data_IF_311474037206
#
_entry.id   IF_311474037206
#
_cell.length_a   1.000
_cell.length_b   1.000
_cell.length_c   1.000
_cell.angle_alpha   90.00
_cell.angle_beta   90.00
_cell.angle_gamma   90.00
#
_symmetry.space_group_name_H-M   'P 1'
#
loop_
_entity.id
_entity.type
_entity.pdbx_description
1 polymer ?
#
# COMPACT_ATOMS: atom_id res chain seq x y z
N UNK A 1 -8.17 0.07 -13.91
CA UNK A 1 -9.14 1.00 -12.97
C UNK A 1 -9.76 1.73 -14.57
N UNK A 2 -9.63 2.50 -15.47
CA UNK A 2 -9.23 2.40 -16.35
C UNK A 2 -10.83 1.80 -17.11
N UNK A 3 -10.61 1.16 -17.96
CA UNK A 3 -11.12 -0.15 -18.41
C UNK A 3 -12.54 -0.96 -17.75
N UNK A 4 -12.82 -0.46 -16.75
CA UNK A 4 -13.55 -0.89 -15.09
C UNK A 4 -14.64 0.09 -15.13
N UNK A 5 -13.99 1.04 -15.55
CA UNK A 5 -14.98 2.74 -15.26
C UNK A 5 -15.99 2.74 -16.66
N UNK A 6 -14.90 2.56 -18.13
CA UNK A 6 -15.46 2.62 -19.48
C UNK A 6 -16.46 1.09 -19.20
N UNK A 7 -16.44 0.39 -18.82
CA UNK A 7 -17.51 -1.20 -18.81
C UNK A 7 -18.58 -0.40 -17.90
N UNK A 8 -19.11 0.72 -17.38
CA UNK A 8 -20.06 1.16 -16.18
C UNK A 8 -19.77 0.70 -15.00
N UNK A 9 -18.82 0.41 -14.31
CA UNK A 9 -18.46 0.14 -13.11
C UNK A 9 -18.54 1.55 -12.15
N UNK A 10 -19.37 1.61 -11.15
CA UNK A 10 -19.53 2.45 -10.96
C UNK A 10 -18.87 2.96 -9.74
N UNK A 11 -18.81 1.61 -8.48
CA UNK A 11 -17.91 1.50 -7.50
C UNK A 11 -17.48 0.19 -6.91
N UNK A 12 -15.95 0.77 -6.71
CA UNK A 12 -15.33 -0.47 -5.41
C UNK A 12 -15.12 -0.96 -4.30
N UNK A 13 -15.07 -1.95 -3.90
CA UNK A 13 -15.49 -2.75 -2.98
C UNK A 13 -13.56 -2.86 -2.25
N UNK A 14 -13.54 -2.34 -1.75
CA UNK A 14 -12.03 -3.17 -0.95
C UNK A 14 -12.37 -3.51 0.42
N UNK A 15 -11.93 -5.16 0.29
CA UNK A 15 -12.09 -5.49 1.64
C UNK A 15 -10.61 -5.29 2.09
N UNK A 16 -10.43 -5.41 3.51
CA UNK A 16 -9.56 -5.26 4.19
C UNK A 16 -9.96 -5.92 5.69
N UNK A 17 -10.97 -6.85 5.71
CA UNK A 17 -11.44 -7.74 6.87
C UNK A 17 -9.63 -8.67 7.13
N UNK A 18 -9.76 -8.20 8.56
CA UNK A 18 -8.32 -8.56 9.43
C UNK A 18 -7.04 -8.12 8.50
N UNK A 19 -6.96 -7.25 8.10
CA UNK A 19 -6.21 -6.26 8.04
C UNK A 19 -5.75 -4.76 8.48
N UNK A 20 -4.68 -4.68 8.83
CA UNK A 20 -4.72 -2.89 10.07
C UNK A 20 -4.97 -2.14 8.86
N UNK A 21 -4.64 -1.01 9.52
CA UNK A 21 -4.65 0.52 9.28
C UNK A 21 -3.56 0.98 7.86
N UNK A 22 -2.72 0.37 7.68
CA UNK A 22 -1.53 1.04 7.27
C UNK A 22 -1.71 0.33 5.87
N UNK A 23 -2.50 -1.02 5.46
CA UNK A 23 -3.33 -1.86 4.29
C UNK A 23 -4.57 -0.79 4.00
N UNK A 24 -4.90 -0.77 5.10
CA UNK A 24 -6.47 -0.09 4.21
C UNK A 24 -5.96 1.59 3.84
N UNK A 25 -5.07 2.54 4.39
CA UNK A 25 -4.71 3.76 3.57
C UNK A 25 -3.83 3.42 2.74
N UNK A 26 -3.05 2.91 2.71
CA UNK A 26 -2.20 2.50 1.42
C UNK A 26 -2.97 2.11 -0.05
N UNK A 27 -3.99 0.86 0.45
CA UNK A 27 -4.79 0.39 -0.94
C UNK A 27 -5.95 1.92 -1.38
N UNK A 28 -7.06 2.63 -0.40
CA UNK A 28 -7.48 3.44 -0.68
C UNK A 28 -6.72 4.60 -1.52
N UNK A 29 -5.84 4.79 -0.90
CA UNK A 29 -4.74 6.17 -1.52
C UNK A 29 -4.68 5.54 -3.11
N UNK A 30 -3.94 4.20 -3.37
CA UNK A 30 -3.55 3.97 -4.67
C UNK A 30 -4.79 4.01 -5.47
N UNK A 31 -6.28 3.24 -5.14
CA UNK A 31 -7.26 3.29 -5.86
C UNK A 31 -7.58 5.24 -5.87
N UNK A 32 -7.78 5.84 -4.83
CA UNK A 32 -8.54 7.25 -5.13
C UNK A 32 -7.43 7.64 -6.20
N UNK A 33 -6.15 7.79 -6.23
CA UNK A 33 -5.12 8.53 -7.02
C UNK A 33 -5.35 7.71 -8.39
N UNK A 34 -5.76 6.85 -8.74
CA UNK A 34 -6.22 6.24 -10.17
C UNK A 34 -6.86 6.59 -10.81
N UNK A 35 -8.32 6.83 -9.53
CA UNK A 35 -9.73 7.19 -10.17
C UNK A 35 -9.85 8.35 -10.21
N UNK A 36 -8.84 8.89 -9.74
CA UNK A 36 -8.91 10.86 -9.84
C UNK A 36 -8.17 11.14 -11.11
N UNK A 37 -7.27 10.49 -11.48
CA UNK A 37 -6.01 10.71 -12.38
C UNK A 37 -6.72 9.96 -13.73
N UNK A 38 -8.08 9.82 -13.39
CA UNK A 38 -8.63 9.39 -15.06
C UNK A 38 -9.98 9.99 -15.21
N UNK A 39 -10.50 10.77 -13.73
CA UNK A 39 -11.46 11.51 -14.48
C UNK A 39 -10.77 13.46 -13.97
N UNK A 40 -9.87 13.90 -13.98
CA UNK A 40 -8.60 14.83 -15.01
C UNK A 40 -9.07 14.71 -16.26
N UNK A 41 -9.09 13.62 -16.69
CA UNK A 41 -8.24 13.64 -18.09
C UNK A 41 -9.94 13.04 -18.66
N UNK A 42 -10.97 13.00 -18.46
CA UNK A 42 -12.42 12.51 -18.73
C UNK A 42 -13.09 13.07 -18.07
N UNK A 43 -13.83 14.30 -18.75
CA UNK A 43 -14.60 15.24 -18.30
C UNK A 43 -16.18 15.07 -18.26
N UNK A 44 -16.38 13.65 -19.07
CA UNK A 44 -17.88 13.46 -18.81
C UNK A 44 -17.78 12.35 -17.93
N UNK A 45 -17.14 11.87 -16.82
CA UNK A 45 -17.03 11.32 -15.67
C UNK A 45 -17.12 12.13 -14.26
N UNK A 46 -17.62 12.26 -13.23
CA UNK A 46 -17.51 12.89 -11.90
C UNK A 46 -17.50 12.03 -11.04
N UNK A 47 -16.88 12.54 -9.61
CA UNK A 47 -16.90 11.54 -8.62
C UNK A 47 -18.13 11.73 -7.91
N UNK A 48 -19.00 10.59 -7.05
CA UNK A 48 -20.18 10.48 -6.87
C UNK A 48 -20.12 10.73 -5.53
N UNK A 49 -18.93 11.39 -4.75
CA UNK A 49 -18.24 11.50 -3.28
C UNK A 49 -18.17 12.85 -3.47
N UNK A 50 -18.80 14.01 -1.95
CA UNK A 50 -17.77 14.67 -1.88
C UNK A 50 -16.37 14.96 -1.16
N UNK A 51 -15.88 15.64 -1.05
CA UNK A 51 -14.63 16.02 -0.53
C UNK A 51 -13.46 15.71 -1.33
N UNK A 52 -12.48 16.60 -0.77
CA UNK A 52 -10.56 16.03 -1.54
C UNK A 52 -9.81 15.00 -0.60
N UNK A 53 -9.63 14.20 -0.96
CA UNK A 53 -8.52 13.21 -0.41
C UNK A 53 -7.13 13.81 -0.93
N UNK A 54 -6.24 13.54 0.47
CA UNK A 54 -5.12 14.27 0.55
C UNK A 54 -3.96 13.18 1.59
N UNK A 55 -2.79 12.38 1.12
CA UNK A 55 -1.94 11.54 1.30
C UNK A 55 -0.55 12.30 1.39
N UNK A 56 0.31 12.05 2.50
CA UNK A 56 1.63 12.07 2.85
C UNK A 56 2.53 11.14 2.53
N UNK A 57 1.91 10.13 1.65
CA UNK A 57 3.09 9.16 1.69
C UNK A 57 2.65 9.18 -0.14
N UNK A 58 3.12 8.15 -0.87
CA UNK A 58 3.54 7.35 -2.17
C UNK A 58 2.75 5.71 -1.97
N UNK A 59 1.49 5.96 -2.51
CA UNK A 59 1.01 4.42 -2.64
C UNK A 59 1.63 3.60 -3.17
N UNK A 60 1.80 2.45 -2.74
CA UNK A 60 2.33 1.51 -3.35
C UNK A 60 2.58 0.04 -2.59
N UNK A 61 1.37 -0.76 -3.36
CA UNK A 61 0.77 -2.13 -3.25
C UNK A 61 1.43 -2.80 -2.71
N UNK A 62 2.60 -2.84 -3.11
CA UNK A 62 3.58 -4.26 -2.62
C UNK A 62 3.86 -4.25 -1.13
N UNK A 63 4.68 -2.95 -1.09
CA UNK A 63 4.87 -2.56 0.51
C UNK A 63 3.35 -3.07 1.50
N UNK A 64 2.58 -3.59 1.61
CA UNK A 64 1.67 -4.05 2.58
C UNK A 64 1.35 -5.22 2.14
N UNK A 65 0.89 -6.14 2.78
CA UNK A 65 -0.10 -7.33 3.15
C UNK A 65 0.06 -8.04 1.38
N UNK A 66 0.26 -8.48 0.95
CA UNK A 66 -0.08 -9.07 -0.33
C UNK A 66 0.52 -10.85 -0.41
N UNK A 67 0.04 -11.54 -1.17
CA UNK A 67 0.61 -12.61 -1.42
C UNK A 67 0.48 -13.27 -3.19
N UNK A 68 0.92 -11.98 -3.63
CA UNK A 68 0.77 -11.65 -5.72
C UNK A 68 -0.13 -11.14 -6.03
N UNK A 69 -0.69 -10.50 -7.29
CA UNK A 69 -1.48 -10.30 -7.82
C UNK A 69 -1.92 -11.28 -9.10
N UNK A 70 -3.14 -10.97 -8.82
CA UNK A 70 -4.43 -11.37 -10.63
C UNK A 70 -5.15 -10.93 -11.00
N UNK A 71 -5.41 -10.74 -12.13
CA UNK A 71 -6.44 -10.18 -12.69
C UNK A 71 -7.75 -10.53 -12.56
N UNK A 72 -7.77 -11.55 -11.76
CA UNK A 72 -8.86 -13.18 -11.82
C UNK A 72 -9.16 -12.95 -13.22
N UNK A 73 -9.88 -13.00 -14.04
CA UNK A 73 -10.70 -13.50 -15.26
C UNK A 73 -11.02 -12.00 -15.96
N UNK A 74 -10.48 -10.54 -15.92
CA UNK A 74 -11.00 -9.44 -16.01
C UNK A 74 -10.48 -9.70 -17.75
N UNK A 75 -9.22 -9.57 -18.15
CA UNK A 75 -8.80 -9.75 -19.54
C UNK A 75 -9.40 -11.07 -19.84
N UNK A 76 -8.59 -12.18 -19.58
CA UNK A 76 -9.03 -13.72 -20.40
C UNK A 76 -8.56 -14.73 -18.93
N UNK A 77 -9.21 -15.91 -19.14
CA UNK A 77 -9.35 -17.00 -18.12
C UNK A 77 -7.63 -17.50 -17.80
N UNK A 78 -7.22 -17.32 -16.47
CA UNK A 78 -5.93 -18.26 -16.42
C UNK A 78 -6.22 -19.30 -15.45
N UNK A 79 -5.27 -20.36 -15.51
CA UNK A 79 -5.60 -21.57 -14.88
C UNK A 79 -4.78 -21.17 -13.48
N UNK A 80 -3.92 -20.33 -13.22
CA UNK A 80 -3.32 -20.20 -11.50
C UNK A 80 -3.72 -18.69 -11.29
N UNK A 81 -4.67 -18.22 -10.58
CA UNK A 81 -5.15 -17.62 -9.74
C UNK A 81 -4.87 -17.18 -8.56
N UNK A 82 -4.30 -18.50 -8.00
CA UNK A 82 -4.21 -18.80 -6.37
C UNK A 82 -2.40 -18.67 -5.70
N UNK A 83 -2.75 -18.28 -4.88
CA UNK A 83 -0.73 -18.47 -4.27
C UNK A 83 -1.05 -19.36 -3.10
N UNK A 84 -0.24 -20.50 -3.37
CA UNK A 84 -0.48 -21.80 -2.81
C UNK A 84 0.81 -21.93 -2.22
N UNK A 85 2.00 -20.96 -2.03
CA UNK A 85 3.24 -21.50 -1.97
C UNK A 85 3.23 -20.85 -0.16
N UNK A 86 2.29 -19.94 0.24
CA UNK A 86 2.02 -19.68 1.62
C UNK A 86 0.68 -18.23 2.01
N UNK A 87 0.52 -18.88 2.60
CA UNK A 87 -0.78 -17.67 3.39
C UNK A 87 -0.42 -16.59 4.07
N UNK A 88 0.81 -16.95 4.15
CA UNK A 88 1.98 -15.62 4.41
C UNK A 88 2.04 -14.36 3.50
N UNK A 89 2.19 -13.13 4.35
CA UNK A 89 2.39 -12.16 3.25
C UNK A 89 3.41 -12.37 2.36
N UNK A 90 3.44 -12.13 1.14
CA UNK A 90 4.88 -12.18 0.36
C UNK A 90 5.54 -11.35 0.34
N UNK A 91 4.99 -9.86 0.11
CA UNK A 91 6.16 -8.82 0.30
C UNK A 91 6.09 -7.93 -1.08
N UNK A 92 7.24 -7.17 -1.01
CA UNK A 92 8.34 -6.79 -2.18
C UNK A 92 8.54 -7.30 -2.30
N UNK A 93 9.30 -7.90 -3.62
CA UNK A 93 10.65 -8.61 -4.47
C UNK A 93 11.98 -7.70 -4.01
N UNK A 94 12.79 -7.73 -3.28
CA UNK A 94 13.51 -7.00 -3.07
C UNK A 94 14.95 -7.18 -4.27
N UNK A 95 15.27 -8.78 -4.59
CA UNK A 95 16.61 -8.88 -4.94
C UNK A 95 16.69 -10.62 -4.43
N UNK A 96 17.61 -11.04 -4.82
CA UNK A 96 18.41 -12.93 -4.33
C UNK A 96 19.69 -12.51 -3.56
N UNK A 97 19.86 -13.28 -2.80
CA UNK A 97 20.70 -13.53 -1.79
C UNK A 97 22.07 -13.63 -3.09
N UNK A 98 22.99 -12.86 -2.74
CA UNK A 98 24.64 -12.75 -3.58
C UNK A 98 25.19 -13.85 -2.74
N UNK A 99 25.27 -13.61 -1.78
CA UNK A 99 26.25 -14.33 -0.40
C UNK A 99 25.99 -14.28 0.86
N UNK A 100 26.63 -15.08 1.95
CA UNK A 100 26.47 -14.85 3.45
C UNK A 100 27.93 -14.13 3.76
N UNK A 101 28.30 -13.23 4.46
CA UNK A 101 29.16 -12.77 4.99
C UNK A 101 29.41 -12.55 6.55
N UNK A 102 30.31 -13.71 7.05
CA UNK A 102 30.27 -13.74 8.62
C UNK A 102 28.61 -13.75 9.06
N UNK A 103 28.29 -12.59 9.86
CA UNK A 103 27.22 -12.47 10.47
C UNK A 103 25.74 -11.52 9.56
N UNK A 104 26.26 -11.54 8.52
CA UNK A 104 25.54 -10.88 7.50
C UNK A 104 25.65 -11.30 6.24
N UNK A 105 24.34 -10.90 5.47
CA UNK A 105 23.85 -10.92 4.11
C UNK A 105 24.03 -9.57 3.03
N UNK A 106 24.76 -10.35 2.03
CA UNK A 106 24.60 -8.79 0.77
C UNK A 106 23.36 -9.72 -0.14
N UNK A 107 22.89 -8.65 -0.47
CA UNK A 107 21.21 -8.26 -1.17
C UNK A 107 21.10 -8.12 -2.35
N UNK A 108 21.34 -8.36 -3.81
CA UNK A 108 20.95 -7.62 -4.64
C UNK A 108 19.75 -6.26 -4.55
N UNK A 109 20.23 -5.10 -4.16
CA UNK A 109 18.92 -3.93 -3.87
C UNK A 109 19.11 -3.69 -2.19
N UNK A 110 19.42 -4.19 -1.74
CA UNK A 110 20.11 -4.39 -0.35
C UNK A 110 20.00 -2.78 0.70
N UNK A 111 20.54 -1.97 -0.88
CA UNK A 111 20.21 -0.69 -0.18
C UNK A 111 19.18 0.18 0.01
N UNK A 112 18.35 -0.21 -0.49
CA UNK A 112 16.06 -0.59 -0.31
C UNK A 112 15.83 -0.54 0.75
N UNK A 113 16.74 -1.31 1.43
CA UNK A 113 16.79 -2.30 3.23
C UNK A 113 16.54 -0.76 3.99
N UNK A 114 15.79 -0.96 5.28
CA UNK A 114 15.83 -0.42 6.39
C UNK A 114 15.99 -1.07 7.37
N UNK A 115 16.55 -0.34 8.48
CA UNK A 115 16.59 -1.10 10.13
C UNK A 115 15.11 -1.32 10.51
N UNK A 116 14.80 -2.50 11.29
CA UNK A 116 12.97 -2.87 11.44
C UNK A 116 12.38 -3.82 10.17
N UNK A 117 12.98 -3.41 8.88
CA UNK A 117 12.30 -4.40 7.82
C UNK A 117 12.11 -5.51 8.53
N UNK A 118 10.94 -6.31 8.02
CA UNK A 118 10.88 -7.81 7.82
C UNK A 118 11.27 -8.54 6.36
N UNK A 119 12.00 -9.42 6.37
CA UNK A 119 12.16 -10.13 5.50
C UNK A 119 12.09 -11.21 5.50
N UNK A 120 11.29 -12.17 3.78
CA UNK A 120 10.74 -13.15 4.17
C UNK A 120 11.79 -14.15 2.22
N UNK A 121 11.71 -15.42 2.68
CA UNK A 121 11.73 -16.37 1.62
C UNK A 121 11.28 -17.90 1.85
N UNK A 122 11.52 -18.49 0.54
CA UNK A 122 11.33 -19.85 0.63
C UNK A 122 12.59 -20.54 0.93
N UNK A 123 12.66 -21.43 2.32
CA UNK A 123 13.98 -21.93 2.76
C UNK A 123 14.17 -23.01 1.87
N UNK A 124 15.11 -24.06 1.42
CA UNK A 124 15.28 -25.25 0.92
C UNK A 124 14.33 -26.39 1.31
N UNK A 125 13.51 -26.44 2.59
CA UNK A 125 12.34 -27.68 3.07
C UNK A 125 10.97 -27.02 1.87
N UNK A 126 10.53 -26.06 1.55
CA UNK A 126 9.88 -25.30 0.52
C UNK A 126 8.89 -24.57 1.58
N UNK A 127 9.48 -23.95 2.64
CA UNK A 127 8.93 -23.64 3.50
C UNK A 127 9.19 -21.98 3.93
N UNK A 128 8.01 -21.37 4.14
CA UNK A 128 7.93 -20.03 3.98
C UNK A 128 8.52 -19.33 5.76
N UNK A 129 9.97 -18.88 5.53
CA UNK A 129 10.36 -18.65 6.76
C UNK A 129 11.21 -16.62 6.60
N UNK A 130 11.63 -16.29 7.24
CA UNK A 130 11.84 -14.77 7.64
C UNK A 130 12.97 -14.61 8.66
N UNK A 131 13.07 -13.18 8.30
CA UNK A 131 14.27 -12.49 9.51
C UNK A 131 13.72 -10.73 9.91
N UNK A 132 14.34 -10.61 10.67
CA UNK A 132 14.27 -9.15 10.80
C UNK A 132 15.81 -8.31 10.16
N UNK A 133 15.58 -7.50 9.81
CA UNK A 133 16.85 -6.35 9.92
C UNK A 133 17.23 -5.46 11.24
N UNK A 134 18.18 -6.03 11.31
CA UNK A 134 18.66 -4.94 12.96
C UNK A 134 19.23 -4.05 12.12
N UNK A 135 20.40 -4.43 11.10
CA UNK A 135 21.22 -3.33 10.66
C UNK A 135 20.84 -3.45 9.43
N UNK A 136 20.85 -2.12 8.57
CA UNK A 136 21.31 -2.19 6.73
C UNK A 136 22.40 -1.28 6.81
N UNK A 137 23.16 -1.09 5.69
CA UNK A 137 24.11 -0.54 5.72
C UNK A 137 25.18 -0.70 4.15
N UNK A 138 25.29 0.00 3.31
CA UNK A 138 25.55 -0.02 1.84
C UNK A 138 25.53 -1.68 1.51
N UNK A 139 24.01 -1.82 0.96
CA UNK A 139 23.63 -3.10 0.88
C UNK A 139 23.71 -4.43 1.91
N UNK A 140 24.60 -4.40 2.54
CA UNK A 140 24.99 -5.32 3.65
C UNK A 140 23.66 -5.34 5.10
N UNK A 141 22.66 -6.53 4.95
CA UNK A 141 21.75 -6.41 5.74
C UNK A 141 22.70 -7.43 7.49
N UNK A 142 22.39 -6.96 8.31
CA UNK A 142 22.37 -8.09 9.67
C UNK A 142 21.36 -8.07 9.95
N UNK A 143 21.28 -9.40 10.09
CA UNK A 143 19.98 -9.75 10.71
C UNK A 143 19.59 -10.05 12.42
N UNK A 144 18.41 -9.89 13.07
CA UNK A 144 18.09 -10.36 14.09
C UNK A 144 18.96 -11.78 14.56
N UNK A 145 18.55 -12.81 13.60
CA UNK A 145 18.73 -14.26 13.58
C UNK A 145 19.46 -14.36 12.47
N UNK A 146 20.83 -15.18 12.69
CA UNK A 146 21.79 -15.75 10.97
C UNK A 146 20.84 -17.09 11.23
N UNK A 147 20.44 -17.44 9.68
CA UNK A 147 20.04 -18.28 9.25
C UNK A 147 20.57 -19.18 7.77
N UNK A 148 20.39 -19.55 7.63
CA UNK A 148 20.92 -20.69 7.10
C UNK A 148 20.32 -20.33 5.21
N UNK A 149 20.63 -19.67 4.44
CA UNK A 149 20.24 -19.30 3.05
C UNK A 149 20.89 -18.94 1.84
N UNK A 150 20.64 -20.01 0.64
CA UNK A 150 20.82 -20.60 -0.33
C UNK A 150 21.23 -19.22 -0.51
N UNK A 151 22.57 -18.93 -1.56
CA UNK A 151 22.97 -17.82 -2.32
C UNK A 151 21.99 -18.12 -3.60
N UNK A 152 21.28 -17.06 -4.12
CA UNK A 152 20.26 -16.81 -5.69
C UNK A 152 19.19 -17.32 -4.70
N UNK A 153 18.86 -17.25 -3.16
CA UNK A 153 17.22 -17.67 -3.15
C UNK A 153 16.69 -16.06 -2.81
N UNK A 154 15.77 -16.03 -3.54
CA UNK A 154 14.46 -14.59 -3.69
C UNK A 154 14.51 -14.16 -2.26
N UNK A 155 14.77 -12.71 -2.18
CA UNK A 155 14.24 -12.10 -1.02
C UNK A 155 13.08 -11.30 -1.15
N UNK A 156 12.29 -11.25 -0.46
CA UNK A 156 11.07 -10.27 -0.42
C UNK A 156 11.04 -9.38 0.68
N UNK A 157 10.79 -8.11 0.96
CA UNK A 157 10.04 -7.34 2.28
C UNK A 157 8.69 -7.44 2.32
N UNK A 158 8.45 -8.23 3.40
CA UNK A 158 7.07 -8.39 4.13
C UNK A 158 6.53 -7.14 5.01
N UNK A 159 7.52 -6.64 5.77
CA UNK A 159 7.37 -5.36 6.53
C UNK A 159 8.05 -4.33 6.00
N UNK A 160 7.72 -3.18 6.43
CA UNK A 160 8.64 -2.12 5.40
C UNK A 160 8.61 -0.86 6.36
N UNK A 161 9.26 -1.20 7.79
CA UNK A 161 9.09 -0.55 8.80
C UNK A 161 8.90 1.48 8.32
N UNK A 162 10.43 1.77 7.57
CA UNK A 162 10.09 3.32 7.09
C UNK A 162 8.65 3.52 6.75
N UNK A 163 8.00 2.94 5.86
CA UNK A 163 6.61 3.04 5.02
C UNK A 163 5.79 2.56 6.11
N UNK A 164 5.61 1.85 6.89
CA UNK A 164 4.75 1.81 8.12
C UNK A 164 4.48 2.78 9.29
N UNK A 165 5.43 3.76 9.20
CA UNK A 165 5.80 4.62 9.73
C UNK A 165 5.36 6.27 9.94
N UNK A 166 5.50 6.28 8.48
CA UNK A 166 4.68 7.35 7.72
C UNK A 166 3.20 7.37 7.20
N UNK A 167 2.72 6.23 6.88
CA UNK A 167 1.16 5.56 7.10
C UNK A 167 1.06 5.63 7.60
N UNK A 168 0.92 5.13 9.42
CA UNK A 168 0.58 5.14 10.81
C UNK A 168 0.38 6.80 11.03
N UNK A 169 0.87 7.69 10.81
CA UNK A 169 0.69 8.99 10.90
C UNK A 169 -1.00 9.08 10.96
N UNK A 170 -1.62 10.18 11.94
CA UNK A 170 -2.83 10.60 11.93
C UNK A 170 -3.44 11.32 10.40
N UNK A 171 -2.22 12.15 10.20
CA UNK A 171 -2.38 12.88 8.93
C UNK A 171 -2.21 12.36 7.74
N UNK A 172 -1.67 11.14 7.47
CA UNK A 172 -1.26 10.43 6.55
C UNK A 172 -2.09 10.54 5.40
N UNK A 173 -3.77 10.39 5.66
CA UNK A 173 -4.91 10.00 5.01
C UNK A 173 -5.66 10.91 5.26
N UNK A 174 -6.09 12.10 5.03
CA UNK A 174 -7.01 12.82 5.21
C UNK A 174 -8.40 13.27 4.17
N UNK A 175 -9.85 13.23 4.91
CA UNK A 175 -10.77 13.78 3.34
C UNK A 175 -11.39 14.76 4.59
N UNK A 176 -11.07 16.36 3.36
CA UNK A 176 -12.30 17.50 3.77
C UNK A 176 -13.04 17.39 2.97
N UNK A 177 -13.92 17.95 3.36
CA UNK A 177 -15.21 18.75 2.83
C UNK A 177 -14.96 20.19 2.67
N UNK A 178 -15.21 20.81 1.65
CA UNK A 178 -15.18 22.38 1.65
C UNK A 178 -16.39 22.72 1.93
N UNK A 179 -16.18 23.64 2.95
CA UNK A 179 -17.52 24.05 3.59
C UNK A 179 -17.71 25.72 3.55
N UNK A 180 -18.79 26.72 2.86
CA UNK A 180 -18.72 28.11 2.95
C UNK A 180 -19.48 28.31 4.55
N UNK A 181 -19.00 29.47 5.13
CA UNK A 181 -19.58 29.70 6.55
C UNK A 181 -20.05 31.27 5.87
N UNK A 182 -21.64 31.45 6.38
CA UNK A 182 -21.71 32.52 6.30
C UNK A 182 -22.58 33.15 7.33
N UNK A 183 -22.09 34.56 8.16
CA UNK A 183 -22.61 34.93 9.39
C UNK A 183 -23.62 36.32 8.23
N UNK A 184 -24.72 36.34 8.89
CA UNK A 184 -26.07 37.10 8.86
C UNK A 184 -26.04 37.74 10.14
N UNK A 185 -26.39 39.24 10.00
CA UNK A 185 -26.85 40.03 11.55
C UNK A 185 -28.58 40.30 10.91
N UNK A 186 -29.33 39.30 11.77
CA UNK A 186 -31.01 39.97 12.02
C UNK A 186 -30.98 40.95 13.20
N UNK A 187 -32.48 40.61 13.28
CA UNK A 187 -33.33 41.39 14.29
C UNK A 187 -33.40 40.49 15.74
N UNK A 188 -33.10 39.25 15.89
CA UNK A 188 -32.78 38.58 17.26
C UNK A 188 -30.94 38.50 17.07
N UNK A 189 -30.27 38.92 16.46
CA UNK A 189 -28.93 38.61 16.56
C UNK A 189 -28.10 38.49 15.52
N UNK A 190 -26.95 37.22 15.20
CA UNK A 190 -26.49 36.73 14.59
C UNK A 190 -26.83 35.24 13.84
N UNK A 191 -27.33 35.16 12.58
CA UNK A 191 -26.80 34.01 12.16
C UNK A 191 -26.19 33.37 11.27
N UNK A 192 -25.36 31.78 11.78
CA UNK A 192 -24.36 31.30 11.04
C UNK A 192 -24.66 30.23 9.98
N UNK A 193 -25.10 30.20 8.71
CA UNK A 193 -25.14 29.12 7.91
C UNK A 193 -23.59 28.78 7.54
N UNK A 194 -23.60 27.21 7.40
CA UNK A 194 -22.51 26.71 7.18
C UNK A 194 -23.20 25.45 5.53
N UNK A 195 -22.65 25.82 4.65
CA UNK A 195 -23.15 25.03 3.34
C UNK A 195 -22.20 24.42 2.78
N UNK A 196 -21.93 23.22 2.60
CA UNK A 196 -20.81 22.47 2.12
C UNK A 196 -20.50 22.23 0.49
N UNK A 197 -19.93 21.79 0.29
CA UNK A 197 -19.36 21.73 -1.74
C UNK A 197 -20.64 21.34 -2.86
N UNK A 198 -21.78 20.27 -2.22
CA UNK A 198 -22.78 19.96 -2.56
C UNK A 198 -24.04 20.86 -2.04
N UNK A 199 -23.95 22.33 -1.96
CA UNK A 199 -24.91 23.17 -1.46
C UNK A 199 -25.91 22.20 0.30
N UNK A 200 -25.59 21.49 0.83
CA UNK A 200 -26.11 21.04 1.84
C UNK A 200 -25.83 21.66 3.31
#
# INVERSE_FOLDING_TARGET
IPNLIEAGIVSFKIEGRLKDMVYVKNNVSFLRKKIDAYLEQNPNYTKASSGKCTFTFDSELNRTFNRGYTDYFVNERHQAIGSWESPKSKGQYIGKLIKTIGNSYEIENGELLNNGDGLCFINENNEADGIYVNKAENGIIYPNVLKEIKDGTFIYRNNDAAFIKIVEREDSAVRKISTTLVLTENENGFELTATDEDGY
#
